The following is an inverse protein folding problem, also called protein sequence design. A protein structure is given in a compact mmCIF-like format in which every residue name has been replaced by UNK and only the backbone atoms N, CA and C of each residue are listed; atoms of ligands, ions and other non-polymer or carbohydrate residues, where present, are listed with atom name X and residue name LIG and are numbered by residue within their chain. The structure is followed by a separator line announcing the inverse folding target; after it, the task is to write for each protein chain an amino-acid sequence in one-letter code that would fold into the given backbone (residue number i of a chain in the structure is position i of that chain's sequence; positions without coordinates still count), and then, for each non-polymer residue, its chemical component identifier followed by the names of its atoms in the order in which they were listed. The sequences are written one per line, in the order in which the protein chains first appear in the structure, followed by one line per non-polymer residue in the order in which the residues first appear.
data_IF_433348474534
#
_entry.id   IF_433348474534
#
_cell.length_a   1.000
_cell.length_b   1.000
_cell.length_c   1.000
_cell.angle_alpha   90.00
_cell.angle_beta   90.00
_cell.angle_gamma   90.00
#
_symmetry.space_group_name_H-M   'P 1'
#
loop_
_entity.id
_entity.type
_entity.pdbx_description
1 polymer ?
#
# COMPACT_ATOMS: atom_id res chain seq x y z
N UNK A 1 -18.68 -1.71 -2.25
CA UNK A 1 -19.96 -1.39 -3.70
C UNK A 1 -20.01 -2.61 -4.21
N UNK A 2 -19.30 -3.07 -5.14
CA UNK A 2 -19.79 -4.13 -6.19
C UNK A 2 -20.74 -5.32 -5.27
N UNK A 3 -19.85 -5.89 -4.56
CA UNK A 3 -20.52 -7.12 -3.92
C UNK A 3 -21.89 -6.33 -3.01
N UNK A 4 -21.70 -5.77 -2.70
CA UNK A 4 -22.63 -4.56 -1.30
C UNK A 4 -23.88 -4.99 -2.07
N UNK A 5 -23.79 -4.12 -3.28
CA UNK A 5 -25.24 -3.90 -4.72
C UNK A 5 -26.03 -5.18 -4.89
N UNK A 6 -24.74 -6.11 -4.66
CA UNK A 6 -25.90 -7.21 -5.46
C UNK A 6 -25.54 -8.06 -4.19
N UNK A 7 -25.42 -8.05 -3.32
CA UNK A 7 -26.04 -9.07 -2.00
C UNK A 7 -26.98 -9.53 -2.06
N UNK A 8 -27.46 -10.51 -1.37
CA UNK A 8 -29.23 -11.52 -1.29
C UNK A 8 -29.47 -10.93 -0.20
N UNK A 9 -30.60 -10.41 0.02
CA UNK A 9 -31.51 -9.28 0.72
C UNK A 9 -32.59 -10.13 1.55
N UNK A 10 -33.66 -9.83 2.24
CA UNK A 10 -34.53 -10.78 2.58
C UNK A 10 -35.95 -8.98 2.13
N UNK A 11 -36.62 -9.84 1.31
CA UNK A 11 -37.29 -9.02 0.85
C UNK A 11 -38.71 -8.64 1.73
N UNK A 12 -38.40 -8.72 2.57
CA UNK A 12 -39.57 -7.96 3.99
C UNK A 12 -38.61 -6.98 4.48
N UNK A 13 -37.36 -7.11 5.06
CA UNK A 13 -36.80 -6.24 5.51
C UNK A 13 -36.03 -5.34 5.34
N UNK A 14 -35.54 -5.33 3.56
CA UNK A 14 -34.58 -4.85 2.46
C UNK A 14 -33.14 -5.08 3.23
N UNK A 15 -32.73 -5.77 4.44
CA UNK A 15 -31.55 -6.31 4.92
C UNK A 15 -31.02 -7.20 4.49
N UNK A 16 -29.55 -7.32 4.47
CA UNK A 16 -28.83 -9.01 4.21
C UNK A 16 -29.43 -9.71 4.63
N UNK A 17 -29.19 -11.00 4.27
CA UNK A 17 -29.32 -12.05 4.24
C UNK A 17 -28.79 -12.85 5.23
N UNK A 18 -28.07 -13.58 6.49
CA UNK A 18 -26.92 -13.83 7.11
C UNK A 18 -25.79 -14.55 6.38
N UNK A 19 -26.39 -14.84 5.36
CA UNK A 19 -25.03 -15.81 4.67
C UNK A 19 -24.26 -14.38 3.54
N UNK A 20 -25.16 -13.69 3.06
CA UNK A 20 -24.42 -12.48 2.16
C UNK A 20 -23.92 -11.70 3.58
N UNK A 21 -24.44 -10.94 4.56
CA UNK A 21 -23.59 -10.17 5.61
C UNK A 21 -22.31 -11.52 5.66
N UNK A 22 -22.47 -12.35 6.40
CA UNK A 22 -21.37 -12.93 6.57
C UNK A 22 -20.53 -13.24 5.65
N UNK A 23 -20.97 -13.29 3.89
CA UNK A 23 -19.74 -13.26 2.95
C UNK A 23 -18.64 -12.07 2.60
N UNK A 24 -19.74 -11.20 2.68
CA UNK A 24 -19.88 -9.72 2.90
C UNK A 24 -18.16 -9.33 4.31
N UNK A 25 -18.53 -9.76 5.32
CA UNK A 25 -17.51 -9.23 6.05
C UNK A 25 -16.26 -10.35 6.44
N UNK A 26 -16.05 -11.83 5.64
CA UNK A 26 -15.25 -12.20 5.42
C UNK A 26 -14.38 -11.66 4.07
N UNK A 27 -15.34 -11.08 3.09
CA UNK A 27 -14.45 -10.35 1.71
C UNK A 27 -13.69 -9.15 2.62
N UNK A 28 -14.45 -8.20 3.24
CA UNK A 28 -13.94 -7.32 3.84
C UNK A 28 -12.42 -7.62 4.96
N UNK A 29 -12.86 -8.31 5.47
CA UNK A 29 -11.48 -9.13 6.26
C UNK A 29 -10.24 -9.68 5.46
N UNK A 30 -10.40 -10.29 4.37
CA UNK A 30 -9.68 -10.54 3.42
C UNK A 30 -8.98 -9.45 2.95
N UNK A 31 -9.88 -8.28 2.60
CA UNK A 31 -9.12 -7.08 1.88
C UNK A 31 -8.39 -6.71 2.61
N UNK A 32 -8.75 -6.36 4.11
CA UNK A 32 -7.52 -5.99 4.88
C UNK A 32 -6.51 -6.21 5.40
N UNK A 33 -6.63 -7.90 4.99
CA UNK A 33 -5.55 -8.75 4.87
C UNK A 33 -4.61 -8.68 3.86
N UNK A 34 -4.91 -8.22 2.89
CA UNK A 34 -4.29 -8.21 1.57
C UNK A 34 -3.90 -6.62 1.71
N UNK A 35 -4.26 -5.80 2.03
CA UNK A 35 -3.64 -4.53 2.30
C UNK A 35 -2.43 -4.69 2.86
N UNK A 36 -3.10 -4.90 4.65
CA UNK A 36 -1.87 -5.22 5.23
C UNK A 36 -0.40 -5.88 4.89
N UNK A 37 -0.55 -7.39 4.36
CA UNK A 37 0.10 -7.74 3.75
C UNK A 37 1.12 -7.36 2.21
N UNK A 38 0.39 -6.25 1.44
CA UNK A 38 1.15 -5.85 0.63
C UNK A 38 1.98 -4.46 0.97
N UNK A 39 1.15 -3.38 2.09
CA UNK A 39 2.10 -2.53 2.61
C UNK A 39 3.08 -3.19 3.56
N UNK A 40 3.17 -4.28 3.95
CA UNK A 40 4.25 -5.23 4.44
C UNK A 40 5.31 -5.44 3.62
N UNK A 41 4.95 -5.85 2.67
CA UNK A 41 5.88 -6.35 1.43
C UNK A 41 6.58 -4.53 0.75
N UNK A 42 6.08 -3.57 0.72
CA UNK A 42 6.46 -2.49 0.19
C UNK A 42 7.27 -1.61 1.09
N UNK A 43 7.48 -1.41 2.64
CA UNK A 43 8.26 -0.83 3.04
C UNK A 43 8.64 -1.47 4.53
N UNK A 44 9.88 -1.16 5.14
CA UNK A 44 10.51 -2.01 6.05
C UNK A 44 10.10 -1.76 7.00
N UNK A 45 8.99 -0.47 7.25
CA UNK A 45 8.78 -0.34 9.01
C UNK A 45 7.40 -1.25 8.79
N UNK A 46 7.13 -2.08 8.01
CA UNK A 46 5.88 -3.18 8.43
C UNK A 46 6.20 -4.90 7.90
N UNK A 47 7.57 -4.57 7.64
CA UNK A 47 8.09 -5.98 7.30
C UNK A 47 7.63 -7.15 8.53
N UNK A 48 8.09 -6.09 9.86
CA UNK A 48 7.76 -7.72 11.00
C UNK A 48 6.67 -8.22 10.97
N UNK A 49 5.47 -7.59 10.15
CA UNK A 49 4.46 -8.34 10.33
C UNK A 49 4.59 -8.94 9.32
N UNK A 50 5.38 -9.92 8.16
CA UNK A 50 5.86 -10.58 7.59
C UNK A 50 6.28 -11.73 8.42
N UNK A 51 7.00 -11.36 9.38
CA UNK A 51 7.62 -12.43 10.17
C UNK A 51 6.85 -13.65 10.39
N UNK A 52 7.14 -14.79 11.27
CA UNK A 52 6.35 -15.39 12.18
C UNK A 52 5.93 -14.76 13.16
N UNK A 53 6.60 -14.32 13.93
CA UNK A 53 6.06 -13.61 15.18
C UNK A 53 4.73 -12.01 14.49
N UNK A 54 4.71 -11.58 13.47
CA UNK A 54 4.03 -11.23 12.95
C UNK A 54 2.57 -11.97 12.76
N UNK A 55 2.83 -12.93 12.13
CA UNK A 55 1.72 -13.77 11.40
C UNK A 55 1.03 -14.33 12.93
N UNK A 56 1.72 -14.44 13.67
CA UNK A 56 1.07 -14.88 15.67
C UNK A 56 0.43 -13.87 15.92
N UNK A 57 0.97 -12.47 15.42
CA UNK A 57 0.05 -11.57 16.36
C UNK A 57 -1.30 -11.15 15.34
N UNK A 58 -1.10 -11.71 14.19
CA UNK A 58 -2.21 -11.06 13.10
C UNK A 58 -3.38 -11.98 13.49
N UNK A 59 -3.01 -13.41 13.71
CA UNK A 59 -4.10 -14.29 14.50
C UNK A 59 -4.75 -14.28 15.94
N UNK A 60 -4.03 -13.53 16.50
CA UNK A 60 -4.25 -13.17 18.14
C UNK A 60 -5.02 -12.01 17.93
N UNK A 61 -5.16 -10.81 16.90
CA UNK A 61 -5.73 -9.78 17.01
C UNK A 61 -7.12 -10.13 15.85
N UNK A 62 -6.97 -11.40 15.73
CA UNK A 62 -8.26 -11.90 14.71
C UNK A 62 -8.01 -11.53 13.71
N UNK A 63 -7.17 -11.02 12.97
CA UNK A 63 -7.37 -10.06 11.23
C UNK A 63 -7.38 -12.00 10.41
N UNK A 64 -6.60 -12.77 10.88
CA UNK A 64 -6.55 -14.03 10.22
C UNK A 64 -6.72 -15.18 11.27
N UNK A 65 -7.42 -16.45 10.65
CA UNK A 65 -7.47 -17.45 11.54
C UNK A 65 -6.20 -18.41 11.34
N UNK A 66 -5.98 -19.10 12.33
CA UNK A 66 -4.82 -20.43 12.13
C UNK A 66 -5.34 -21.38 11.33
N UNK A 67 -6.53 -21.46 10.82
CA UNK A 67 -6.14 -22.04 9.71
C UNK A 67 -5.76 -21.58 8.24
N UNK A 68 -5.81 -20.59 7.76
CA UNK A 68 -5.72 -19.44 7.06
C UNK A 68 -4.10 -19.62 6.83
N UNK A 69 -3.89 -19.54 8.25
CA UNK A 69 -2.15 -18.79 8.46
C UNK A 69 -1.33 -20.07 7.80
N UNK A 70 -2.08 -21.53 8.42
CA UNK A 70 -1.25 -22.60 7.77
C UNK A 70 -1.16 -23.21 6.25
N UNK A 71 -2.71 -22.49 5.94
CA UNK A 71 -2.19 -22.65 4.13
C UNK A 71 -1.79 -21.52 3.44
N UNK A 72 -1.66 -20.05 3.62
CA UNK A 72 -1.04 -19.18 3.24
C UNK A 72 0.53 -19.70 3.33
N UNK A 73 0.97 -20.13 4.56
CA UNK A 73 2.24 -20.76 5.15
C UNK A 73 3.00 -21.81 4.42
N UNK A 74 1.83 -22.64 3.62
CA UNK A 74 1.97 -23.65 2.79
C UNK A 74 2.03 -23.64 1.27
N UNK A 75 1.80 -22.42 1.03
CA UNK A 75 2.27 -21.83 -0.36
C UNK A 75 3.45 -21.96 -0.52
N UNK A 76 4.00 -22.31 -1.95
CA UNK A 76 5.53 -22.00 -2.58
C UNK A 76 5.55 -20.49 -3.19
N UNK A 77 5.22 -19.58 -1.54
CA UNK A 77 5.48 -18.18 -1.57
C UNK A 77 6.67 -17.21 -1.30
N UNK A 78 7.03 -17.02 -1.90
CA UNK A 78 7.77 -16.01 -0.67
C UNK A 78 6.80 -14.76 0.06
N UNK A 79 7.68 -14.88 1.60
CA UNK A 79 6.64 -13.48 2.52
C UNK A 79 6.09 -12.35 1.57
N UNK A 80 7.07 -11.90 0.99
CA UNK A 80 6.67 -10.75 0.15
C UNK A 80 5.54 -10.64 -0.84
N UNK A 81 5.09 -12.21 -1.28
CA UNK A 81 4.36 -12.22 -2.17
C UNK A 81 3.41 -13.42 -1.17
N UNK A 82 2.30 -13.44 -0.16
CA UNK A 82 1.85 -13.71 0.43
C UNK A 82 0.58 -12.90 0.35
N UNK A 83 0.44 -11.62 -0.02
CA UNK A 83 -0.99 -11.20 -0.52
C UNK A 83 -1.33 -11.65 -1.79
N UNK A 84 -0.57 -12.48 -2.86
CA UNK A 84 -1.23 -12.50 -4.02
C UNK A 84 -2.23 -13.70 -3.83
N UNK A 85 -2.12 -14.29 -2.78
CA UNK A 85 -2.45 -15.91 -2.38
C UNK A 85 -3.79 -15.09 -1.71
N UNK A 86 -3.59 -14.04 -0.68
CA UNK A 86 -4.98 -13.83 -0.24
C UNK A 86 -6.01 -13.35 -1.61
N UNK A 87 -5.34 -12.67 -2.13
CA UNK A 87 -5.87 -12.36 -3.23
C UNK A 87 -6.73 -12.83 -4.26
N UNK A 88 -6.01 -14.20 -4.37
CA UNK A 88 -6.24 -15.17 -5.25
C UNK A 88 -7.76 -16.04 -4.64
N UNK A 89 -7.57 -16.08 -2.96
CA UNK A 89 -8.27 -16.52 -2.57
C UNK A 89 -9.63 -15.96 -2.36
N UNK A 90 -9.63 -14.62 -2.38
CA UNK A 90 -10.93 -13.60 -2.43
C UNK A 90 -11.59 -13.99 -3.90
N UNK A 91 -10.64 -14.05 -5.10
CA UNK A 91 -11.31 -14.46 -6.42
C UNK A 91 -12.06 -15.78 -5.99
N UNK A 92 -11.52 -16.65 -5.79
CA UNK A 92 -12.27 -18.23 -5.81
C UNK A 92 -13.37 -17.86 -5.05
N UNK A 93 -13.56 -17.37 -3.60
CA UNK A 93 -14.50 -17.21 -2.90
C UNK A 93 -15.65 -16.48 -3.73
N UNK A 94 -15.50 -15.25 -4.43
CA UNK A 94 -16.40 -14.33 -5.22
C UNK A 94 -17.11 -15.36 -6.20
N UNK A 95 -16.24 -15.89 -6.21
CA UNK A 95 -16.80 -17.06 -7.81
C UNK A 95 -17.60 -17.84 -6.87
N UNK A 96 -17.20 -18.21 -6.11
CA UNK A 96 -18.24 -19.50 -4.99
C UNK A 96 -19.83 -18.53 -4.81
N UNK A 97 -19.70 -17.30 -4.23
CA UNK A 97 -20.93 -16.75 -3.77
C UNK A 97 -21.47 -16.46 -4.75
N UNK A 98 -20.97 -16.36 -6.07
CA UNK A 98 -21.95 -15.61 -7.02
C UNK A 98 -22.63 -16.79 -7.91
N UNK A 99 -22.24 -18.53 -7.52
CA UNK A 99 -23.05 -19.35 -7.70
C UNK A 99 -24.06 -19.48 -6.71
N UNK A 100 -23.75 -18.89 -5.48
CA UNK A 100 -24.52 -19.54 -4.57
C UNK A 100 -26.32 -18.34 -3.90
N UNK A 101 -27.32 -18.41 -4.91
CA UNK A 101 -28.15 -17.54 -4.67
C UNK A 101 -28.42 -16.87 -3.09
N UNK A 102 -28.17 -17.55 -2.12
CA UNK A 102 -28.32 -17.48 -0.41
C UNK A 102 -27.00 -15.83 -0.65
N UNK A 103 -26.04 -16.18 -1.75
CA UNK A 103 -24.80 -14.68 -1.22
C UNK A 103 -25.22 -14.00 -2.06
N UNK A 104 -25.48 -13.69 -3.48
CA UNK A 104 -25.67 -13.25 -4.41
C UNK A 104 -27.54 -13.00 -4.69
N UNK A 105 -28.19 -12.34 -4.88
CA UNK A 105 -29.88 -11.97 -5.06
C UNK A 105 -30.10 -12.20 -6.30
N UNK A 106 -28.92 -12.18 -7.12
CA UNK A 106 -29.23 -12.02 -8.95
C UNK A 106 -27.68 -12.20 -8.90
N UNK A 107 -27.81 -13.73 -9.96
CA UNK A 107 -26.91 -14.36 -10.77
C UNK A 107 -26.81 -13.24 -12.23
N UNK A 108 -25.56 -12.21 -12.13
CA UNK A 108 -25.70 -11.70 -13.36
C UNK A 108 -24.31 -12.22 -14.10
N UNK A 109 -24.03 -12.70 -15.23
CA UNK A 109 -22.55 -12.92 -16.04
C UNK A 109 -21.60 -11.72 -15.70
N UNK A 110 -22.14 -10.53 -16.31
CA UNK A 110 -21.79 -9.27 -15.87
C UNK A 110 -21.05 -8.84 -14.88
N UNK A 111 -21.72 -9.57 -13.68
CA UNK A 111 -21.16 -9.14 -12.32
C UNK A 111 -20.02 -9.65 -12.09
N UNK A 112 -19.63 -11.21 -12.12
CA UNK A 112 -18.14 -11.90 -12.38
C UNK A 112 -17.27 -11.50 -13.26
N UNK A 113 -17.80 -10.81 -14.07
CA UNK A 113 -16.36 -10.16 -15.22
C UNK A 113 -16.13 -9.02 -14.30
N UNK A 114 -17.10 -8.15 -14.25
CA UNK A 114 -16.94 -6.94 -13.54
C UNK A 114 -16.22 -6.93 -12.63
N UNK A 115 -16.46 -7.90 -11.60
CA UNK A 115 -15.32 -8.34 -10.29
C UNK A 115 -13.86 -8.73 -10.55
N UNK A 116 -14.09 -9.74 -11.42
CA UNK A 116 -12.91 -10.28 -12.13
C UNK A 116 -11.52 -9.53 -12.87
N UNK A 117 -12.30 -8.14 -13.38
CA UNK A 117 -11.85 -7.22 -13.73
C UNK A 117 -11.00 -5.94 -13.01
N UNK A 118 -12.16 -5.98 -11.74
CA UNK A 118 -11.45 -4.90 -10.41
C UNK A 118 -10.35 -6.19 -9.86
N UNK A 119 -10.59 -7.30 -9.82
CA UNK A 119 -9.14 -7.74 -8.87
C UNK A 119 -8.04 -7.63 -9.40
N UNK A 120 -8.41 -7.71 -11.37
CA UNK A 120 -7.21 -7.42 -11.91
C UNK A 120 -6.58 -6.01 -12.31
N UNK A 121 -7.09 -5.11 -11.66
CA UNK A 121 -6.89 -3.50 -11.58
C UNK A 121 -6.53 -3.60 -10.28
N UNK A 122 -6.63 -4.36 -9.22
CA UNK A 122 -6.69 -4.37 -8.31
C UNK A 122 -4.60 -4.99 -7.78
N UNK A 123 -4.52 -5.46 -8.65
CA UNK A 123 -3.63 -6.89 -8.32
C UNK A 123 -2.63 -6.15 -9.72
N UNK A 124 -3.27 -4.84 -10.30
CA UNK A 124 -1.93 -4.21 -11.50
C UNK A 124 -1.48 -3.04 -10.85
N UNK A 125 -2.59 -2.51 -9.99
CA UNK A 125 -2.05 -1.15 -9.78
C UNK A 125 -1.09 -1.33 -8.39
N UNK A 126 -1.73 -2.42 -7.32
CA UNK A 126 -0.39 -2.95 -6.75
C UNK A 126 0.77 -3.88 -6.81
N UNK A 127 1.04 -4.32 -7.82
CA UNK A 127 1.63 -4.72 -8.25
C UNK A 127 3.32 -3.24 -9.66
N UNK A 128 2.09 -2.44 -10.11
CA UNK A 128 2.91 -1.11 -10.08
C UNK A 128 3.30 -0.07 -9.56
N UNK A 129 2.65 -0.05 -8.30
CA UNK A 129 3.75 0.42 -6.84
C UNK A 129 4.95 -0.48 -6.59
N UNK A 130 4.81 -1.58 -6.79
CA UNK A 130 5.91 -2.32 -6.83
C UNK A 130 7.38 -1.99 -7.08
N UNK A 131 6.76 -2.21 -8.52
CA UNK A 131 7.24 -1.74 -10.00
C UNK A 131 8.50 -0.46 -9.81
N UNK A 132 7.75 0.14 -9.17
CA UNK A 132 7.70 2.11 -9.27
C UNK A 132 8.72 2.20 -8.00
N UNK A 133 8.58 1.29 -6.80
CA UNK A 133 9.48 1.43 -5.72
C UNK A 133 10.97 0.25 -6.43
N UNK A 134 11.34 -0.59 -7.17
CA UNK A 134 12.04 -1.30 -7.77
C UNK A 134 12.77 -0.45 -8.91
N UNK A 135 11.66 0.27 -9.35
CA UNK A 135 12.81 1.45 -10.74
C UNK A 135 12.68 2.39 -10.39
N UNK A 136 13.14 2.71 -9.22
CA UNK A 136 13.68 4.31 -8.75
C UNK A 136 15.25 4.48 -9.59
N UNK A 137 15.17 5.93 -9.56
CA UNK A 137 16.12 6.10 -10.56
C UNK A 137 17.33 5.77 -10.29
N UNK A 138 18.10 5.23 -11.73
CA UNK A 138 19.57 4.95 -11.50
C UNK A 138 20.43 5.70 -10.34
N UNK A 139 21.27 4.59 -9.67
CA UNK A 139 22.16 5.39 -8.51
C UNK A 139 22.95 6.04 -9.43
N UNK A 140 23.63 5.64 -10.31
CA UNK A 140 24.68 6.40 -11.05
C UNK A 140 23.83 7.76 -11.51
N UNK A 141 22.81 8.67 -11.46
CA UNK A 141 22.34 9.31 -11.86
C UNK A 141 22.57 10.40 -10.77
N UNK A 142 21.97 9.73 -9.63
CA UNK A 142 22.10 10.14 -8.22
C UNK A 142 23.18 10.61 -7.67
N UNK A 143 24.13 9.80 -7.59
CA UNK A 143 25.45 10.17 -7.59
C UNK A 143 25.99 11.32 -8.34
N UNK A 144 25.02 11.33 -9.80
CA UNK A 144 26.24 12.33 -10.68
C UNK A 144 25.70 13.87 -9.88
N UNK A 145 24.50 14.26 -9.67
CA UNK A 145 23.67 15.05 -9.18
C UNK A 145 24.43 15.80 -8.04
N UNK A 146 24.62 14.53 -7.17
CA UNK A 146 25.07 14.81 -5.94
C UNK A 146 26.96 15.23 -6.15
N UNK A 147 27.63 14.70 -7.08
CA UNK A 147 28.72 15.33 -7.02
C UNK A 147 28.60 16.83 -7.84
N UNK A 148 27.80 16.63 -8.63
CA UNK A 148 28.00 18.72 -8.89
C UNK A 148 27.72 19.50 -8.20
N UNK A 149 26.13 18.87 -7.28
CA UNK A 149 25.92 20.09 -6.07
C UNK A 149 27.18 20.05 -5.41
N UNK A 150 27.60 19.19 -4.98
CA UNK A 150 29.45 19.45 -4.02
C UNK A 150 30.23 20.17 -4.22
N UNK A 151 30.05 19.74 -5.80
CA UNK A 151 31.62 20.58 -6.81
C UNK A 151 31.16 21.87 -6.90
N UNK A 152 30.06 22.35 -7.48
CA UNK A 152 29.30 23.84 -7.32
C UNK A 152 29.33 24.19 -6.07
N UNK A 153 29.51 23.80 -4.68
CA UNK A 153 29.13 24.36 -3.38
C UNK A 153 30.75 25.04 -3.07
N UNK A 154 31.66 23.46 -3.61
CA UNK A 154 32.77 23.87 -2.82
C UNK A 154 33.67 24.98 -3.70
N UNK A 155 33.38 24.71 -5.02
CA UNK A 155 33.90 25.82 -5.87
C UNK A 155 33.61 27.41 -5.74
N UNK A 156 32.03 27.75 -5.44
CA UNK A 156 31.60 28.67 -5.34
C UNK A 156 31.54 29.81 -4.18
N UNK A 157 32.67 29.87 -3.10
CA UNK A 157 33.15 30.52 -2.41
C UNK A 157 34.01 31.30 -2.82
N UNK A 158 35.63 30.08 -3.48
CA UNK A 158 36.50 30.42 -4.21
C UNK A 158 36.76 31.38 -5.67
N UNK A 159 35.53 31.19 -6.22
CA UNK A 159 35.59 31.86 -7.41
C UNK A 159 34.64 33.52 -7.19
N UNK A 160 33.82 33.39 -5.81
CA UNK A 160 33.28 34.75 -5.77
C UNK A 160 34.19 35.85 -4.80
N UNK A 161 35.61 35.14 -4.34
CA UNK A 161 36.36 35.53 -3.18
C UNK A 161 36.65 37.29 -3.81
N UNK A 162 36.96 37.00 -5.50
CA UNK A 162 37.81 38.64 -6.04
C UNK A 162 36.55 39.44 -5.87
N UNK A 163 35.67 39.12 -5.68
CA UNK A 163 34.45 40.32 -5.99
C UNK A 163 34.05 40.73 -4.80
N UNK A 164 33.59 39.62 -3.68
CA UNK A 164 33.07 39.73 -2.60
C UNK A 164 33.71 39.85 -1.42
N UNK A 165 35.33 39.49 -1.38
CA UNK A 165 35.56 39.32 -0.35
C UNK A 165 35.33 38.52 0.51
N UNK A 166 35.02 39.21 1.96
CA UNK A 166 34.39 38.39 3.42
C UNK A 166 33.02 37.84 2.91
N UNK A 167 32.03 38.72 1.86
CA UNK A 167 31.42 38.91 2.05
C UNK A 167 30.18 37.34 0.78
N UNK A 168 31.48 36.94 0.17
CA UNK A 168 31.35 35.73 -0.12
C UNK A 168 30.93 34.47 0.47
N UNK A 169 31.79 34.32 1.70
CA UNK A 169 31.38 33.54 2.70
C UNK A 169 30.09 33.11 3.26
N UNK A 170 29.53 34.53 3.33
CA UNK A 170 27.94 34.30 4.14
C UNK A 170 27.12 34.18 2.85
N UNK A 171 27.33 34.72 1.76
CA UNK A 171 26.18 34.43 0.42
C UNK A 171 26.68 32.93 -0.02
N UNK A 172 27.58 31.82 -0.14
CA UNK A 172 27.91 30.84 -0.24
C UNK A 172 27.12 29.52 1.05
N UNK A 173 27.02 30.55 1.85
CA UNK A 173 26.02 29.86 3.12
C UNK A 173 24.73 29.38 2.84
N UNK A 174 24.36 30.71 2.40
CA UNK A 174 22.59 30.74 2.26
C UNK A 174 22.96 29.72 0.43
N UNK A 175 23.56 29.89 -0.11
CA UNK A 175 23.93 29.11 -1.65
C UNK A 175 23.95 27.44 -0.84
N UNK A 176 24.63 26.93 -0.18
CA UNK A 176 24.52 25.95 0.43
C UNK A 176 23.49 25.41 1.04
N UNK A 177 23.05 25.59 1.76
CA UNK A 177 21.82 25.90 2.68
C UNK A 177 20.78 25.79 1.40
N UNK A 178 20.36 26.55 0.24
CA UNK A 178 19.55 26.02 -0.97
C UNK A 178 19.59 25.10 -1.26
N UNK A 179 20.37 24.96 -2.04
CA UNK A 179 20.69 23.55 -2.79
C UNK A 179 21.10 22.29 -1.87
N UNK A 180 21.40 22.61 -1.08
CA UNK A 180 21.59 21.01 -0.04
C UNK A 180 20.18 20.90 0.01
N UNK A 181 19.70 21.69 0.96
CA UNK A 181 17.88 21.35 1.01
C UNK A 181 17.12 20.79 -0.23
N UNK A 182 17.67 21.75 -1.44
CA UNK A 182 16.62 20.48 -2.79
C UNK A 182 17.36 19.43 -2.82
N UNK A 183 18.52 19.26 -2.71
CA UNK A 183 19.24 17.96 -2.81
C UNK A 183 18.56 16.91 -2.01
N UNK A 184 18.27 17.09 -1.18
CA UNK A 184 17.67 16.39 0.37
C UNK A 184 16.34 15.92 0.03
N UNK A 185 15.21 17.17 -0.34
CA UNK A 185 14.22 17.07 -0.67
C UNK A 185 14.12 16.17 -1.74
N UNK A 186 14.54 16.33 -2.81
CA UNK A 186 14.73 15.23 -4.03
C UNK A 186 15.20 13.54 -3.36
N UNK A 187 16.32 13.69 -2.67
CA UNK A 187 16.24 12.01 -2.10
C UNK A 187 15.38 11.82 -1.22
N UNK A 188 14.58 12.38 -0.55
CA UNK A 188 13.05 12.15 -0.21
C UNK A 188 12.30 11.54 -0.81
N UNK A 189 11.72 12.17 -1.94
CA UNK A 189 10.84 12.21 -2.79
C UNK A 189 11.22 10.50 -3.25
N UNK A 190 12.77 10.56 -3.58
CA UNK A 190 13.20 9.38 -4.58
C UNK A 190 12.55 7.82 -3.92
N UNK A 191 11.98 8.24 -1.98
CA UNK A 191 12.09 7.16 -1.28
C UNK A 191 11.11 7.24 -0.49
N UNK A 192 9.40 7.73 -0.29
CA UNK A 192 8.47 7.78 0.03
C UNK A 192 8.23 6.86 1.32
N UNK A 193 8.73 5.49 1.13
CA UNK A 193 8.31 4.67 1.74
C UNK A 193 9.17 4.39 3.02
N UNK A 194 10.04 5.24 2.89
CA UNK A 194 11.21 5.16 4.09
C UNK A 194 11.99 3.77 3.65
N UNK A 195 12.38 3.42 2.82
CA UNK A 195 12.85 1.72 2.82
C UNK A 195 14.34 2.35 3.18
N UNK A 196 15.16 3.12 2.90
CA UNK A 196 16.47 3.50 2.58
C UNK A 196 16.97 4.04 3.66
N UNK A 197 18.02 3.97 4.46
CA UNK A 197 18.50 4.51 5.72
C UNK A 197 19.32 6.35 5.72
N UNK A 198 18.00 7.08 4.80
CA UNK A 198 18.43 8.48 4.57
C UNK A 198 18.30 9.05 5.96
N UNK A 199 19.09 9.43 6.48
CA UNK A 199 19.38 9.94 7.95
C UNK A 199 18.70 11.26 8.27
N UNK A 200 17.91 11.94 7.35
CA UNK A 200 17.74 13.33 7.27
C UNK A 200 16.32 13.73 6.72
N UNK A 201 15.42 14.02 7.38
CA UNK A 201 14.55 15.10 6.77
C UNK A 201 13.42 14.59 5.85
N UNK A 202 13.07 13.47 6.64
CA UNK A 202 11.80 12.00 5.86
C UNK A 202 10.23 13.19 5.73
N UNK A 203 9.81 13.57 4.51
CA UNK A 203 8.17 13.41 4.52
C UNK A 203 8.08 12.17 4.51
N UNK A 204 7.11 12.37 6.02
CA UNK A 204 6.64 10.87 6.45
C UNK A 204 5.20 10.83 6.06
N UNK A 205 5.10 9.55 5.08
CA UNK A 205 3.92 9.03 4.37
C UNK A 205 3.57 8.33 5.70
N UNK A 206 2.36 8.66 6.20
CA UNK A 206 1.97 8.24 7.10
C UNK A 206 1.40 6.73 6.71
N UNK A 207 1.68 5.20 6.56
CA UNK A 207 1.04 4.30 6.06
C UNK A 207 0.70 3.67 6.65
N UNK A 208 0.11 3.96 8.48
CA UNK A 208 -0.68 3.47 9.27
C UNK A 208 -1.86 4.26 9.09
N UNK A 209 -1.82 5.15 8.89
CA UNK A 209 -2.95 6.47 8.73
C UNK A 209 -3.38 5.66 7.21
N UNK A 210 -3.05 5.40 6.20
CA UNK A 210 -3.23 4.69 4.60
C UNK A 210 -4.28 4.08 4.96
N UNK A 211 -3.75 3.10 5.70
CA UNK A 211 -3.88 1.39 6.14
C UNK A 211 -5.84 1.64 6.88
N UNK A 212 -5.30 2.35 7.59
CA UNK A 212 -6.37 2.54 9.00
C UNK A 212 -7.74 3.37 8.22
N UNK A 213 -7.36 4.23 7.19
CA UNK A 213 -8.47 4.74 6.54
C UNK A 213 -9.43 4.17 5.59
N UNK A 214 -8.20 3.51 4.72
CA UNK A 214 -8.66 2.24 3.77
C UNK A 214 -9.36 1.24 4.26
N UNK A 215 -9.14 0.57 5.61
CA UNK A 215 -9.35 -0.41 6.45
C UNK A 215 -11.38 0.28 6.98
N UNK A 216 -11.03 1.91 7.00
CA UNK A 216 -12.43 2.26 7.81
C UNK A 216 -13.69 1.87 6.52
N UNK A 217 -12.80 2.25 5.49
CA UNK A 217 -13.98 2.87 4.41
C UNK A 217 -14.52 1.33 3.88
N UNK A 218 -13.74 0.36 4.48
CA UNK A 218 -14.44 -1.12 3.80
C UNK A 218 -15.95 -1.49 4.31
N UNK A 219 -15.69 -1.12 6.10
CA UNK A 219 -16.70 -1.29 6.39
C UNK A 219 -18.16 -0.53 6.38
N UNK A 220 -17.70 0.91 6.09
CA UNK A 220 -18.48 1.83 5.72
C UNK A 220 -19.40 1.21 5.11
N UNK A 221 -18.78 1.02 4.26
CA UNK A 221 -19.87 0.13 2.44
C UNK A 221 -20.69 -0.82 2.79
N UNK A 222 -20.35 -1.73 3.90
CA UNK A 222 -21.42 -2.73 4.40
C UNK A 222 -22.51 -2.00 5.20
N UNK A 223 -21.87 -1.06 5.59
CA UNK A 223 -23.04 -0.57 6.78
C UNK A 223 -23.95 0.34 6.18
N UNK A 224 -23.40 1.20 5.04
CA UNK A 224 -24.15 1.93 4.09
C UNK A 224 -25.74 1.87 3.09
N UNK A 225 -24.99 0.36 2.67
CA UNK A 225 -25.95 -0.39 2.07
C UNK A 225 -27.30 -1.16 2.60
N UNK A 226 -26.87 -0.82 3.91
CA UNK A 226 -28.14 -1.55 5.08
C UNK A 226 -28.93 -0.34 5.57
N UNK A 227 -28.60 1.00 5.29
CA UNK A 227 -29.70 2.20 5.74
C UNK A 227 -30.55 2.61 4.64
N UNK A 228 -30.34 2.16 2.83
CA UNK A 228 -31.05 2.34 2.50
C UNK A 228 -32.06 1.50 1.70
#
# INVERSE_FOLDING_TARGET
MLLTSHAARDEKTGTYTPEAETFLRDMAQRLKLFHTLHWASQSRRFYPLLTKKGWDRMVDRGLLTQRERKRLQALNLSPDQKQVGVLQSMVVKCQKGMRDKKVTGIRTYSLEKKVLEEFCTLRGISAGIADLVAGRMPLAYVHFVEVLVDSFLICAPIAKYSELGIFSVLLTGVLSFFYHGLLVLAKVFLDPLDNERYKVGCVYLDLAVLLRESNVGIDKYIDAAETI
#
